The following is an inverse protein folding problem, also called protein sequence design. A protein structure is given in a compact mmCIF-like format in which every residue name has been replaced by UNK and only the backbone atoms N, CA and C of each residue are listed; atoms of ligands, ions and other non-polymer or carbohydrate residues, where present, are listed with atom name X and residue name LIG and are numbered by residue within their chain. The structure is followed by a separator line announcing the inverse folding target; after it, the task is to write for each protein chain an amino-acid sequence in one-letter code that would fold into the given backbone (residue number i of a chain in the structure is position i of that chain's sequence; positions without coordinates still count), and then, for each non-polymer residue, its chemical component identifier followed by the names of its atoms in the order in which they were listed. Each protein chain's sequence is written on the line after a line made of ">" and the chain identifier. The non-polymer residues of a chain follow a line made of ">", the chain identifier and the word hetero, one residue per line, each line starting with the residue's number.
data_IF_894258992769
#
_entry.id   IF_894258992769
#
_cell.length_a   1.000
_cell.length_b   1.000
_cell.length_c   1.000
_cell.angle_alpha   90.00
_cell.angle_beta   90.00
_cell.angle_gamma   90.00
#
_symmetry.space_group_name_H-M   'P 1'
#
loop_
_entity.id
_entity.type
_entity.pdbx_description
1 polymer ?
#
# COMPACT_ATOMS: atom_id res chain seq x y z
N UNK A 1 9.78 -9.58 -6.80
CA UNK A 1 10.09 -8.37 -6.70
C UNK A 1 8.73 -7.93 -5.77
N UNK A 2 9.45 -6.64 -5.66
CA UNK A 2 8.48 -5.86 -4.61
C UNK A 2 7.96 -5.03 -5.29
N UNK A 3 6.92 -4.91 -5.10
CA UNK A 3 5.52 -4.12 -5.66
C UNK A 3 4.71 -3.20 -4.83
N UNK A 4 4.53 -2.01 -5.55
CA UNK A 4 3.40 -1.04 -4.49
C UNK A 4 2.07 -1.28 -4.87
N UNK A 5 1.36 -1.59 -3.86
CA UNK A 5 -0.15 -1.36 -3.89
C UNK A 5 -0.54 -0.44 -2.96
N UNK A 6 -1.95 -0.69 -2.79
CA UNK A 6 -2.74 0.07 -1.80
C UNK A 6 -4.32 -0.44 -1.33
N UNK A 7 -4.26 -1.73 -0.80
CA UNK A 7 -5.05 -2.35 -0.45
C UNK A 7 -6.05 -1.97 0.39
N UNK A 8 -5.94 -0.91 1.21
CA UNK A 8 -7.28 -0.28 1.73
C UNK A 8 -6.67 1.56 1.20
N UNK A 9 -7.40 1.77 0.02
CA UNK A 9 -6.75 3.04 -0.67
C UNK A 9 -7.68 4.55 -0.12
N UNK A 10 -6.58 5.24 -0.17
CA UNK A 10 -7.21 6.37 0.32
C UNK A 10 -6.79 7.73 -0.58
N UNK A 11 -7.36 8.35 -1.13
CA UNK A 11 -6.94 9.27 -2.42
C UNK A 11 -6.09 10.71 -1.54
N UNK A 12 -4.79 10.67 -2.24
CA UNK A 12 -4.01 12.27 -1.77
C UNK A 12 -3.98 13.07 -3.21
N UNK A 13 -4.34 14.12 -2.76
CA UNK A 13 -3.78 15.15 -3.84
C UNK A 13 -2.70 16.29 -3.28
N UNK A 14 -1.40 16.10 -4.63
CA UNK A 14 -0.32 17.03 -4.71
C UNK A 14 -1.12 18.68 -4.68
N UNK A 15 -1.24 19.45 -4.05
CA UNK A 15 -1.89 20.46 -4.80
C UNK A 15 -1.33 21.84 -4.86
N UNK A 16 0.57 21.67 -4.93
CA UNK A 16 1.51 22.21 -5.91
C UNK A 16 2.32 21.72 -7.08
N UNK A 17 1.48 20.36 -7.37
CA UNK A 17 2.04 19.46 -8.56
C UNK A 17 1.29 19.58 -9.68
N UNK A 18 1.76 19.84 -10.89
CA UNK A 18 0.82 20.56 -12.18
C UNK A 18 0.04 19.29 -12.12
N UNK A 19 -1.19 19.97 -12.59
CA UNK A 19 -2.09 18.84 -13.02
C UNK A 19 -2.45 18.08 -14.21
N UNK A 20 -1.49 18.17 -15.11
CA UNK A 20 -1.12 17.35 -16.38
C UNK A 20 -0.02 16.83 -16.24
N UNK A 21 0.90 16.86 -15.43
CA UNK A 21 2.06 16.14 -15.37
C UNK A 21 1.86 14.69 -14.78
N UNK A 22 2.85 13.95 -15.61
CA UNK A 22 2.92 12.32 -14.69
C UNK A 22 4.55 11.93 -15.36
N UNK A 23 5.17 12.28 -14.30
CA UNK A 23 6.42 11.67 -14.35
C UNK A 23 6.76 9.88 -14.55
N UNK A 24 7.76 9.26 -14.61
CA UNK A 24 8.13 8.54 -15.11
C UNK A 24 9.34 8.07 -14.17
N UNK A 25 9.50 7.52 -12.70
CA UNK A 25 10.37 7.19 -11.88
C UNK A 25 10.83 5.94 -11.76
N UNK A 26 12.19 5.84 -11.74
CA UNK A 26 12.99 4.44 -11.38
C UNK A 26 12.27 4.00 -9.82
N UNK A 27 12.70 2.89 -9.80
CA UNK A 27 12.18 1.72 -8.67
C UNK A 27 12.95 0.77 -8.60
N UNK A 28 13.64 0.06 -8.20
CA UNK A 28 14.20 -1.04 -8.13
C UNK A 28 13.18 -2.22 -7.54
N UNK A 29 13.26 -3.38 -8.36
CA UNK A 29 12.46 -4.48 -8.35
C UNK A 29 12.56 -5.23 -6.79
N UNK A 30 14.18 -4.96 -6.85
CA UNK A 30 14.32 -5.74 -5.21
C UNK A 30 14.97 -4.72 -4.43
N UNK A 31 15.01 -4.34 -2.73
CA UNK A 31 15.73 -3.27 -2.21
C UNK A 31 16.92 -3.58 -1.62
N UNK A 32 17.76 -5.06 -2.18
CA UNK A 32 18.83 -5.56 -2.06
C UNK A 32 19.49 -6.44 -2.91
N UNK A 33 19.01 -6.69 -4.08
CA UNK A 33 19.69 -7.37 -4.78
C UNK A 33 19.57 -6.38 -6.58
N UNK A 34 20.26 -5.59 -6.92
CA UNK A 34 20.60 -4.87 -8.08
C UNK A 34 20.21 -5.96 -9.40
N UNK A 35 20.84 -6.81 -9.58
CA UNK A 35 21.02 -8.10 -10.13
C UNK A 35 19.06 -7.95 -10.93
N UNK A 36 18.13 -7.87 -9.93
CA UNK A 36 16.66 -7.67 -10.25
C UNK A 36 16.52 -7.06 -11.10
N UNK A 37 17.17 -5.26 -11.25
CA UNK A 37 17.08 -4.34 -12.08
C UNK A 37 16.02 -3.55 -11.73
N UNK A 38 15.48 -2.26 -12.39
CA UNK A 38 14.53 -1.65 -12.00
C UNK A 38 13.31 -1.50 -12.87
N UNK A 39 12.53 -0.90 -12.82
CA UNK A 39 10.93 -0.52 -13.12
C UNK A 39 10.53 0.49 -13.02
N UNK A 40 9.85 1.20 -14.05
CA UNK A 40 9.60 2.70 -14.11
C UNK A 40 8.39 2.87 -13.01
N UNK A 41 8.11 3.50 -12.52
CA UNK A 41 6.42 3.99 -11.86
C UNK A 41 6.12 5.59 -11.84
N UNK A 42 4.57 5.34 -12.13
CA UNK A 42 4.16 6.59 -12.54
C UNK A 42 3.95 7.51 -10.90
N UNK A 43 4.35 8.86 -11.20
CA UNK A 43 4.15 10.00 -10.51
C UNK A 43 3.21 10.97 -10.57
N UNK A 44 2.44 11.72 -10.18
CA UNK A 44 1.63 12.84 -10.35
C UNK A 44 0.71 13.48 -9.39
N UNK A 45 0.01 14.30 -9.89
CA UNK A 45 -0.66 14.93 -8.96
C UNK A 45 -1.67 13.97 -7.54
N UNK A 46 -2.53 13.43 -7.98
CA UNK A 46 -3.30 12.43 -7.33
C UNK A 46 -2.81 11.17 -7.16
N UNK A 47 -2.62 10.38 -6.42
CA UNK A 47 -1.84 9.43 -6.01
C UNK A 47 -2.76 8.87 -4.85
N UNK A 48 -3.29 7.49 -4.41
CA UNK A 48 -3.35 6.30 -3.65
C UNK A 48 -2.50 6.06 -2.60
N UNK A 49 -2.76 5.80 -1.74
CA UNK A 49 -1.81 5.47 -0.51
C UNK A 49 -2.49 4.63 0.51
N UNK A 50 -1.68 3.51 1.21
CA UNK A 50 -2.48 2.87 2.23
C UNK A 50 -3.44 3.97 3.44
N UNK A 51 -4.35 3.62 3.70
CA UNK A 51 -5.40 4.20 5.03
C UNK A 51 -4.42 4.13 6.56
N UNK A 52 -3.56 3.19 6.10
CA UNK A 52 -2.76 3.03 7.48
C UNK A 52 -1.84 3.75 7.74
N UNK A 53 -1.32 4.28 6.60
CA UNK A 53 0.06 5.05 6.68
C UNK A 53 -0.19 6.81 6.42
N UNK A 54 -1.57 7.05 7.45
CA UNK A 54 -2.14 8.26 7.76
C UNK A 54 -2.53 8.35 8.81
N UNK A 55 -2.93 9.28 9.36
CA UNK A 55 -3.34 9.36 10.60
C UNK A 55 -3.64 10.92 10.83
N UNK A 56 -4.92 11.57 11.25
CA UNK A 56 -5.66 13.33 11.57
C UNK A 56 -4.07 14.03 12.30
N UNK A 57 -3.89 13.39 13.30
CA UNK A 57 -3.77 13.84 14.50
C UNK A 57 -2.25 12.48 14.50
N UNK A 58 -0.84 12.98 14.71
CA UNK A 58 0.35 11.91 15.04
C UNK A 58 0.29 11.28 16.77
N UNK A 59 0.20 10.25 17.13
CA UNK A 59 -0.58 9.58 18.02
C UNK A 59 1.47 9.66 18.82
N UNK A 60 2.44 10.40 18.77
CA UNK A 60 3.64 10.46 19.16
C UNK A 60 4.54 10.91 17.87
N UNK A 61 5.83 11.48 18.94
CA UNK A 61 7.10 11.79 18.43
C UNK A 61 7.67 11.08 17.34
N UNK A 62 7.28 9.53 17.65
CA UNK A 62 8.07 8.62 16.79
C UNK A 62 7.28 8.07 15.83
N UNK A 63 5.96 8.52 15.44
CA UNK A 63 5.13 8.30 14.55
C UNK A 63 6.12 8.41 13.23
N UNK A 64 5.79 7.62 12.34
CA UNK A 64 6.87 7.61 11.02
C UNK A 64 5.85 7.26 9.56
N UNK A 65 4.89 8.03 9.79
CA UNK A 65 3.55 8.04 9.03
C UNK A 65 3.38 9.67 8.71
N UNK A 66 2.36 9.79 8.15
CA UNK A 66 2.20 10.85 7.20
C UNK A 66 0.78 11.41 8.39
N UNK A 67 0.94 12.66 8.89
CA UNK A 67 -0.36 13.42 9.81
C UNK A 67 -0.23 14.70 9.16
N UNK A 68 -1.24 15.57 9.52
CA UNK A 68 -1.05 16.87 9.24
C UNK A 68 -0.23 17.60 9.73
N UNK A 69 0.30 18.70 9.24
CA UNK A 69 1.96 19.25 9.52
C UNK A 69 2.62 18.34 9.22
N UNK A 70 3.09 17.13 9.32
CA UNK A 70 4.38 15.96 8.91
C UNK A 70 4.54 15.77 7.77
N UNK A 71 5.67 15.54 7.68
CA UNK A 71 6.48 15.31 6.49
C UNK A 71 6.56 13.62 5.95
N UNK A 72 6.37 13.01 5.06
CA UNK A 72 7.31 12.27 4.84
C UNK A 72 7.89 11.98 3.38
N UNK A 73 8.68 10.98 2.87
CA UNK A 73 9.20 10.62 1.46
C UNK A 73 8.27 9.34 1.04
N UNK A 74 7.42 9.72 -0.30
CA UNK A 74 7.09 8.88 -0.77
C UNK A 74 8.36 8.31 -1.58
N UNK A 75 8.57 7.08 -1.43
CA UNK A 75 9.41 5.69 -1.96
C UNK A 75 9.97 6.13 -3.30
N UNK A 76 11.06 6.15 -3.30
CA UNK A 76 11.60 6.57 -4.75
C UNK A 76 11.28 7.97 -5.44
N UNK A 77 10.44 8.80 -4.52
CA UNK A 77 10.27 10.09 -5.03
C UNK A 77 10.03 11.02 -4.10
N UNK A 78 9.49 12.22 -4.12
CA UNK A 78 9.67 13.37 -3.42
C UNK A 78 9.29 13.30 -2.19
N UNK A 79 9.57 13.93 -1.08
CA UNK A 79 9.02 14.42 0.07
C UNK A 79 7.42 14.83 0.04
N UNK A 80 6.46 15.06 0.86
CA UNK A 80 4.95 15.36 0.68
C UNK A 80 5.42 15.93 2.26
N UNK A 81 4.48 17.12 2.25
CA UNK A 81 3.67 17.29 3.96
C UNK A 81 2.29 17.57 3.23
N UNK A 82 1.41 17.61 4.91
CA UNK A 82 -0.10 16.56 4.40
C UNK A 82 -0.82 18.53 4.99
N UNK A 83 -1.70 18.91 4.46
CA UNK A 83 -1.99 20.08 4.43
C UNK A 83 -3.10 20.44 5.04
N UNK A 84 -4.33 19.57 4.72
CA UNK A 84 -5.46 19.29 5.15
C UNK A 84 -6.26 18.41 4.56
N UNK A 85 -7.18 17.69 5.11
CA UNK A 85 -8.11 16.86 4.95
C UNK A 85 -9.49 16.93 4.03
N UNK A 86 -10.26 15.78 3.41
CA UNK A 86 -11.74 15.84 3.22
C UNK A 86 -12.29 15.24 3.51
N UNK A 87 -13.69 15.20 4.30
CA UNK A 87 -14.62 13.85 4.82
C UNK A 87 -15.68 13.58 4.43
N UNK A 88 -16.26 12.80 4.33
CA UNK A 88 -17.53 12.02 4.20
C UNK A 88 -18.84 13.05 5.41
N UNK A 89 -19.95 12.69 5.31
CA UNK A 89 -20.79 13.15 5.82
C UNK A 89 -21.13 12.09 7.50
N UNK A 90 -20.47 10.95 7.29
CA UNK A 90 -20.32 10.17 8.40
C UNK A 90 -18.63 10.18 8.94
N UNK A 91 -18.03 11.66 8.44
CA UNK A 91 -16.98 11.70 8.94
C UNK A 91 -15.41 10.67 8.48
N UNK A 92 -15.91 9.98 7.53
CA UNK A 92 -14.42 9.43 7.04
C UNK A 92 -13.84 10.16 6.18
N UNK A 93 -12.30 9.82 6.38
CA UNK A 93 -11.48 10.58 5.70
C UNK A 93 -11.75 10.18 4.15
N UNK A 94 -11.93 10.93 3.08
CA UNK A 94 -11.93 10.42 1.69
C UNK A 94 -10.83 11.29 0.85
N UNK A 95 -10.50 12.45 1.45
CA UNK A 95 -9.00 12.91 0.63
C UNK A 95 -7.98 13.47 1.44
N UNK A 96 -7.05 13.10 1.22
CA UNK A 96 -5.81 14.00 1.82
C UNK A 96 -5.33 15.14 1.18
N UNK A 97 -4.94 16.40 1.52
CA UNK A 97 -4.32 17.37 0.12
C UNK A 97 -2.74 17.55 1.20
N UNK A 98 -1.86 17.41 -0.02
CA UNK A 98 -0.38 17.67 0.61
C UNK A 98 0.19 18.55 -0.47
N UNK A 99 1.10 19.27 0.05
CA UNK A 99 1.92 19.60 -0.96
C UNK A 99 3.55 19.05 -1.14
N UNK A 100 4.41 18.84 -2.15
CA UNK A 100 5.76 18.44 -2.29
C UNK A 100 6.67 19.29 -2.44
N UNK A 101 7.75 18.72 -2.32
CA UNK A 101 9.27 19.34 -1.98
C UNK A 101 9.82 19.12 -3.49
N UNK A 102 10.04 19.95 -4.33
CA UNK A 102 10.14 19.38 -5.98
C UNK A 102 11.96 18.95 -6.03
N UNK A 103 12.14 19.61 -5.20
CA UNK A 103 14.47 19.38 -4.87
C UNK A 103 14.65 17.96 -3.97
N UNK A 104 13.69 17.29 -3.41
CA UNK A 104 13.73 15.90 -2.59
C UNK A 104 13.73 14.60 -3.62
N UNK A 105 13.87 14.45 -4.81
CA UNK A 105 13.48 13.84 -5.83
C UNK A 105 15.10 13.21 -5.67
N UNK A 106 15.01 11.47 -4.40
CA UNK A 106 16.28 11.26 -4.34
C UNK A 106 17.37 11.24 -3.67
N UNK A 107 17.14 12.59 -2.89
CA UNK A 107 18.11 13.23 -2.42
C UNK A 107 17.36 13.93 -0.89
N UNK A 108 17.73 14.30 0.56
CA UNK A 108 17.23 14.57 1.47
C UNK A 108 17.34 16.69 1.36
N UNK A 109 16.32 17.19 1.93
CA UNK A 109 15.88 18.18 1.56
C UNK A 109 17.08 19.01 1.63
N UNK A 110 16.81 19.95 1.43
CA UNK A 110 18.51 21.04 1.38
C UNK A 110 18.87 21.76 2.61
N UNK A 111 17.78 22.16 2.72
CA UNK A 111 17.78 22.95 4.21
C UNK A 111 18.25 22.20 5.81
N UNK A 112 18.14 20.83 5.50
CA UNK A 112 19.26 19.72 6.61
C UNK A 112 17.88 19.28 7.17
N UNK A 113 16.72 19.27 7.31
CA UNK A 113 15.83 18.93 7.65
C UNK A 113 15.65 16.93 7.93
N UNK A 114 15.41 16.96 9.03
CA UNK A 114 15.36 15.53 8.63
C UNK A 114 13.95 14.47 8.34
N UNK A 115 14.12 14.22 7.44
CA UNK A 115 12.16 13.53 7.39
C UNK A 115 12.58 12.14 7.36
N UNK A 116 11.69 11.16 8.67
CA UNK A 116 11.94 10.23 8.84
C UNK A 116 10.77 8.85 8.43
N UNK A 117 9.89 9.41 7.98
CA UNK A 117 8.60 8.46 7.41
C UNK A 117 9.08 8.33 5.92
N UNK A 118 8.84 6.97 5.39
CA UNK A 118 8.57 6.85 4.13
C UNK A 118 7.32 5.75 3.90
N UNK A 119 6.85 5.85 2.90
CA UNK A 119 5.17 5.40 2.55
C UNK A 119 5.77 5.47 1.02
N UNK A 120 4.57 4.18 0.85
CA UNK A 120 4.58 4.09 -0.80
C UNK A 120 2.96 4.20 -1.51
N UNK A 121 3.37 4.56 -2.37
CA UNK A 121 1.81 4.66 -3.26
C UNK A 121 2.10 4.11 -4.18
N UNK A 122 0.71 4.59 -5.33
CA UNK A 122 0.71 4.04 -6.67
C UNK A 122 -0.38 5.37 -7.49
N UNK A 123 0.20 5.84 -8.26
CA UNK A 123 -0.29 6.53 -9.39
C UNK A 123 -1.74 6.64 -9.84
N UNK A 124 -2.38 7.45 -9.42
CA UNK A 124 -3.95 7.09 -9.36
C UNK A 124 -4.67 6.65 -11.05
N UNK A 125 -4.39 7.80 -11.97
CA UNK A 125 -4.37 7.66 -13.60
C UNK A 125 -4.34 5.83 -14.25
N UNK A 126 -3.40 5.59 -13.46
CA UNK A 126 -2.15 4.42 -13.95
C UNK A 126 -2.54 3.35 -13.30
N UNK A 127 -3.44 3.77 -11.88
CA UNK A 127 -3.55 2.38 -11.00
C UNK A 127 -4.66 1.46 -11.71
N UNK A 128 -4.32 0.13 -11.08
CA UNK A 128 -4.89 -0.70 -11.90
C UNK A 128 -5.92 -1.44 -10.53
N UNK A 129 -6.88 -1.56 -10.81
CA UNK A 129 -7.90 -2.00 -9.63
C UNK A 129 -7.80 -3.95 -9.68
N UNK A 130 -7.59 -3.93 -8.14
CA UNK A 130 -7.25 -5.35 -7.87
C UNK A 130 -8.37 -5.70 -6.36
N UNK A 131 -8.32 -6.79 -6.43
CA UNK A 131 -8.87 -7.92 -5.42
C UNK A 131 -7.35 -8.63 -4.42
N UNK A 132 -7.85 -8.55 -3.26
CA UNK A 132 -6.93 -9.72 -2.56
C UNK A 132 -7.45 -9.82 -1.44
N UNK A 133 -7.56 -11.59 -1.65
CA UNK A 133 -7.88 -12.40 -0.49
C UNK A 133 -7.00 -12.90 0.15
N UNK A 134 -7.46 -12.75 1.62
CA UNK A 134 -6.30 -12.60 2.75
C UNK A 134 -7.04 -13.90 3.35
N UNK A 135 -6.25 -15.00 3.67
CA UNK A 135 -6.77 -15.84 4.19
C UNK A 135 -6.38 -16.34 6.05
N UNK A 136 -7.17 -16.58 6.81
CA UNK A 136 -7.07 -16.97 8.53
C UNK A 136 -7.42 -18.49 8.01
N UNK A 137 -7.34 -19.11 9.81
CA UNK A 137 -7.52 -20.41 9.54
C UNK A 137 -9.01 -20.92 9.72
N UNK A 138 -9.58 -21.80 8.78
CA UNK A 138 -11.09 -21.84 8.56
C UNK A 138 -11.62 -22.28 9.80
N UNK A 139 -10.97 -23.09 11.28
CA UNK A 139 -11.75 -23.10 12.37
C UNK A 139 -10.90 -22.27 13.57
N UNK A 140 -12.00 -21.99 14.43
CA UNK A 140 -11.61 -21.26 15.21
C UNK A 140 -11.10 -22.24 16.42
N UNK A 141 -10.70 -23.29 16.53
CA UNK A 141 -10.40 -24.39 17.18
C UNK A 141 -9.54 -25.27 16.40
N UNK A 142 -7.97 -25.65 17.39
CA UNK A 142 -7.52 -26.32 16.76
C UNK A 142 -7.53 -27.62 16.56
N UNK A 143 -8.29 -28.10 17.09
CA UNK A 143 -9.41 -29.86 16.79
C UNK A 143 -10.45 -29.38 16.69
N UNK A 144 -10.76 -29.54 15.41
CA UNK A 144 -12.29 -29.31 14.97
C UNK A 144 -12.99 -30.79 14.97
N UNK A 145 -12.55 -31.56 14.79
CA UNK A 145 -13.11 -33.10 14.75
C UNK A 145 -13.59 -33.77 16.17
N UNK A 146 -13.53 -32.75 17.10
CA UNK A 146 -13.66 -33.09 18.52
C UNK A 146 -15.33 -32.36 18.60
N UNK A 147 -15.56 -31.62 17.54
CA UNK A 147 -17.10 -31.39 17.83
C UNK A 147 -17.91 -31.67 16.60
N UNK A 148 -19.02 -32.12 16.89
CA UNK A 148 -20.10 -33.29 16.81
C UNK A 148 -20.46 -32.14 15.19
N UNK A 149 -21.08 -31.06 15.18
CA UNK A 149 -20.85 -30.13 14.09
C UNK A 149 -19.60 -29.05 14.29
N UNK A 150 -19.29 -29.48 13.12
CA UNK A 150 -17.77 -28.21 13.01
C UNK A 150 -17.70 -27.24 12.03
N UNK A 151 -19.60 -26.90 11.56
CA UNK A 151 -20.03 -25.21 11.29
C UNK A 151 -20.75 -25.01 12.50
N UNK A 152 -20.50 -25.11 13.53
CA UNK A 152 -20.62 -23.88 15.20
C UNK A 152 -19.32 -23.16 14.74
N UNK A 153 -18.15 -24.26 14.40
CA UNK A 153 -16.36 -23.17 15.11
C UNK A 153 -16.19 -22.83 13.81
N UNK A 154 -16.96 -22.54 12.22
CA UNK A 154 -16.34 -21.86 11.71
C UNK A 154 -16.11 -20.43 12.03
N UNK A 155 -14.26 -20.04 11.49
CA UNK A 155 -14.31 -18.71 11.47
C UNK A 155 -15.04 -17.66 10.60
N UNK A 156 -15.55 -16.86 10.55
CA UNK A 156 -16.19 -16.07 9.73
C UNK A 156 -15.45 -15.40 9.21
N UNK A 157 -14.60 -14.90 9.62
CA UNK A 157 -13.00 -13.96 9.04
C UNK A 157 -11.64 -14.96 8.74
N UNK A 158 -12.32 -16.07 8.21
CA UNK A 158 -11.09 -17.62 7.76
C UNK A 158 -10.79 -16.91 5.91
N UNK A 159 -11.44 -16.01 5.25
CA UNK A 159 -11.68 -14.97 4.18
C UNK A 159 -12.39 -13.40 4.40
N UNK A 160 -11.45 -12.82 4.18
CA UNK A 160 -11.33 -11.69 3.78
C UNK A 160 -10.88 -10.96 2.80
N UNK A 161 -12.07 -10.86 1.85
CA UNK A 161 -11.86 -10.03 1.01
C UNK A 161 -11.73 -8.30 0.81
N UNK A 162 -10.58 -7.64 -0.02
CA UNK A 162 -10.13 -6.43 0.14
C UNK A 162 -10.28 -6.17 -1.33
N UNK A 163 -10.71 -4.56 -1.25
CA UNK A 163 -10.30 -3.75 -2.96
C UNK A 163 -9.06 -2.77 -2.95
N UNK A 164 -8.53 -2.98 -4.08
CA UNK A 164 -7.40 -1.84 -3.86
C UNK A 164 -6.90 -1.60 -4.97
N UNK A 165 -5.84 -0.91 -5.27
CA UNK A 165 -4.83 -0.92 -6.07
C UNK A 165 -3.54 -1.26 -6.03
N UNK A 166 -3.16 -1.62 -7.63
CA UNK A 166 -1.81 -1.65 -7.61
C UNK A 166 -1.18 -1.23 -9.13
N UNK A 167 0.15 -0.55 -9.08
CA UNK A 167 1.07 -0.30 -9.84
C UNK A 167 0.48 -1.00 -11.21
N UNK A 168 1.12 -0.46 -12.28
CA UNK A 168 0.79 -0.62 -13.72
C UNK A 168 1.75 -1.91 -14.45
N UNK A 169 2.39 -2.04 -13.83
CA UNK A 169 3.54 -3.87 -13.84
C UNK A 169 2.85 -4.74 -13.69
N UNK A 170 1.78 -4.89 -12.64
CA UNK A 170 1.40 -6.17 -12.26
C UNK A 170 -0.30 -6.59 -13.51
N UNK A 171 -0.36 -5.43 -14.47
CA UNK A 171 -1.41 -5.97 -15.41
C UNK A 171 -1.24 -7.14 -15.92
N UNK A 172 -0.28 -7.70 -16.18
CA UNK A 172 0.30 -9.18 -16.86
C UNK A 172 1.14 -10.19 -15.88
N UNK A 173 0.37 -9.73 -14.22
CA UNK A 173 1.34 -10.92 -13.31
C UNK A 173 1.33 -11.91 -13.84
N UNK A 174 2.27 -13.14 -13.78
CA UNK A 174 2.33 -14.03 -13.71
C UNK A 174 1.86 -14.76 -12.92
N UNK A 175 0.89 -15.84 -13.53
CA UNK A 175 -0.02 -17.55 -12.52
C UNK A 175 1.28 -17.66 -11.86
N UNK A 176 1.33 -18.08 -10.46
CA UNK A 176 2.07 -19.05 -9.38
C UNK A 176 3.59 -18.32 -9.20
N UNK A 177 3.68 -17.09 -9.67
CA UNK A 177 4.89 -15.94 -9.46
C UNK A 177 4.28 -15.25 -8.20
N UNK A 178 5.50 -15.56 -7.03
CA UNK A 178 5.28 -14.87 -6.09
C UNK A 178 5.34 -13.31 -5.86
N UNK A 179 4.91 -12.31 -5.84
CA UNK A 179 4.97 -10.69 -5.85
C UNK A 179 5.07 -10.60 -3.92
N UNK A 180 5.84 -9.28 -3.66
CA UNK A 180 6.02 -8.83 -1.87
C UNK A 180 5.22 -7.75 -2.63
N UNK A 181 4.14 -7.67 -1.94
CA UNK A 181 3.45 -6.14 -1.65
C UNK A 181 4.27 -6.05 -0.32
N UNK A 182 4.45 -4.43 -0.56
CA UNK A 182 4.80 -3.87 0.50
C UNK A 182 4.19 -3.45 1.59
N UNK A 183 5.07 -4.14 2.70
CA UNK A 183 4.45 -4.06 4.35
C UNK A 183 3.01 -4.94 4.06
N UNK A 184 2.63 -5.40 3.00
CA UNK A 184 1.44 -6.72 3.03
C UNK A 184 2.17 -8.11 3.52
N UNK A 185 2.58 -8.29 2.55
CA UNK A 185 3.33 -9.49 2.60
C UNK A 185 3.75 -10.02 0.50
N UNK A 186 3.64 -11.41 0.67
CA UNK A 186 4.24 -12.42 -0.22
C UNK A 186 2.16 -12.59 -0.84
N UNK A 187 2.00 -12.14 -2.39
CA UNK A 187 0.74 -12.35 -2.85
C UNK A 187 1.23 -13.63 -4.20
N UNK A 188 0.33 -14.18 -4.70
CA UNK A 188 0.16 -15.10 -5.72
C UNK A 188 -1.16 -14.23 -6.55
N UNK A 189 -0.84 -14.24 -8.03
CA UNK A 189 -2.26 -13.95 -8.99
C UNK A 189 -3.02 -15.21 -8.82
N UNK A 190 -4.18 -15.16 -8.51
CA UNK A 190 -5.23 -16.31 -8.99
C UNK A 190 -5.31 -16.36 -10.03
N UNK A 191 -5.57 -18.49 -10.71
CA UNK A 191 -5.25 -18.60 -11.73
C UNK A 191 -6.82 -18.83 -12.06
N UNK A 192 -7.84 -18.63 -11.20
CA UNK A 192 -8.85 -18.65 -11.57
C UNK A 192 -9.90 -18.12 -12.61
N UNK A 193 -9.58 -16.76 -11.34
CA UNK A 193 -10.05 -15.37 -11.47
C UNK A 193 -9.60 -14.61 -13.21
N UNK A 194 -10.37 -14.35 -13.73
CA UNK A 194 -10.36 -13.45 -14.89
C UNK A 194 -9.64 -11.82 -14.66
N UNK A 195 -10.07 -11.45 -13.48
CA UNK A 195 -9.87 -10.22 -13.35
C UNK A 195 -8.35 -10.35 -12.42
N UNK A 196 -8.24 -9.27 -12.08
CA UNK A 196 -6.99 -8.71 -11.30
C UNK A 196 -7.34 -9.62 -9.87
N UNK A 197 -7.11 -10.42 -9.41
CA UNK A 197 -7.11 -11.09 -7.98
C UNK A 197 -6.20 -11.54 -7.65
N UNK A 198 -5.33 -11.14 -6.00
CA UNK A 198 -4.30 -11.87 -5.74
C UNK A 198 -4.48 -12.83 -4.35
N UNK A 199 -4.37 -13.77 -3.94
CA UNK A 199 -4.26 -14.57 -2.81
C UNK A 199 -2.78 -14.63 -2.27
N UNK A 200 -3.32 -13.70 -0.85
CA UNK A 200 -1.98 -14.05 0.33
C UNK A 200 -1.42 -15.21 0.58
N UNK A 201 -0.28 -15.05 0.25
CA UNK A 201 0.43 -16.80 0.79
C UNK A 201 1.08 -16.62 1.59
N UNK A 202 1.97 -15.71 2.44
CA UNK A 202 2.53 -15.13 3.68
C UNK A 202 2.79 -13.91 3.88
N UNK A 203 2.71 -13.53 5.47
CA UNK A 203 2.62 -12.62 6.14
C UNK A 203 4.24 -11.77 6.23
N UNK A 204 4.51 -10.72 6.15
CA UNK A 204 6.38 -10.19 5.99
C UNK A 204 6.65 -10.66 7.50
N UNK A 205 5.81 -10.23 8.59
CA UNK A 205 5.82 -11.46 10.20
C UNK A 205 4.91 -12.49 10.30
N UNK A 206 6.00 -13.40 11.33
CA UNK A 206 5.10 -14.64 11.48
C UNK A 206 4.47 -14.08 12.67
N UNK A 207 2.87 -14.55 12.38
CA UNK A 207 1.97 -13.92 13.28
C UNK A 207 1.32 -15.18 13.81
N UNK A 208 2.32 -16.52 13.46
CA UNK A 208 1.60 -17.70 14.24
C UNK A 208 1.77 -17.42 15.78
N UNK A 209 1.07 -16.62 16.97
CA UNK A 209 1.78 -16.91 18.41
C UNK A 209 0.74 -18.32 18.75
N UNK A 210 1.61 -18.84 19.88
CA UNK A 210 1.25 -19.65 19.67
C UNK A 210 -0.41 -19.96 20.73
#
# INVERSE_FOLDING_TARGET
>A
MCIRDSINAIKLVIENYPEDKIELLKAPNHPQNEEMGNREIYFGREIYIDKADFKEVAPNNKFKRLAIDKEVRLRNAYVIKATRIEKDKEGNITTIFCTYDSDTLGKNPIDGRKVKGVIHFVESSKAIPATFKIYDRLFLDASPSKFEDMSTIINPDSLIIKHGYVEPNLKNAEIQKAYQFEREGYFCRDSKDKSLVFNKTVGLKDTWNQ
#
